data_IF_687557514874
#
_entry.id   IF_687557514874
#
_cell.length_a   1.000
_cell.length_b   1.000
_cell.length_c   1.000
_cell.angle_alpha   90.00
_cell.angle_beta   90.00
_cell.angle_gamma   90.00
#
_symmetry.space_group_name_H-M   'P 1'
#
loop_
_entity.id
_entity.type
_entity.pdbx_description
1 polymer ?
#
# COMPACT_ATOMS: atom_id res chain seq x y z
N UNK A 1 19.61 -4.89 4.75
CA UNK A 1 19.29 -4.60 4.26
C UNK A 1 17.93 -3.03 4.72
N UNK A 2 17.70 -2.60 3.98
CA UNK A 2 16.90 -1.64 4.49
C UNK A 2 15.82 -1.86 4.64
N UNK A 3 14.96 -1.27 5.68
CA UNK A 3 13.64 -0.94 6.22
C UNK A 3 12.92 0.43 5.48
N UNK A 4 12.00 -0.02 4.69
CA UNK A 4 11.17 1.04 4.14
C UNK A 4 9.92 1.46 4.30
N UNK A 5 9.72 3.07 4.03
CA UNK A 5 8.33 2.97 4.58
C UNK A 5 7.69 3.28 3.31
N UNK A 6 6.95 3.09 2.39
CA UNK A 6 6.00 3.38 1.65
C UNK A 6 4.95 4.68 1.56
N UNK A 7 4.23 5.19 1.18
CA UNK A 7 3.84 6.21 1.30
C UNK A 7 2.64 6.17 0.24
N UNK A 8 1.27 7.10 0.12
CA UNK A 8 -0.09 6.36 -0.46
C UNK A 8 -0.12 6.03 -2.07
N UNK A 9 0.84 7.32 -2.60
CA UNK A 9 0.71 7.42 -4.13
C UNK A 9 1.35 5.45 -4.87
N UNK A 10 2.80 5.44 -4.17
CA UNK A 10 3.11 3.86 -4.83
C UNK A 10 2.34 2.83 -4.55
N UNK A 11 1.75 2.81 -3.04
CA UNK A 11 0.87 1.31 -2.66
C UNK A 11 -0.39 1.50 -3.99
N UNK A 12 -1.03 2.91 -3.99
CA UNK A 12 -2.17 2.89 -4.75
C UNK A 12 -1.81 2.59 -6.02
N UNK A 13 -0.70 2.66 -6.59
CA UNK A 13 -0.34 2.87 -7.97
C UNK A 13 -0.26 1.07 -8.30
N UNK A 14 0.40 0.47 -7.26
CA UNK A 14 0.51 -1.14 -7.51
C UNK A 14 -0.41 -1.75 -6.93
N UNK A 15 -1.20 -1.72 -6.09
CA UNK A 15 -2.07 -2.14 -5.88
C UNK A 15 -3.45 -2.63 -7.08
N UNK A 16 -3.51 -1.13 -8.07
CA UNK A 16 -4.29 -1.04 -9.02
C UNK A 16 -4.06 -2.36 -10.27
N UNK A 17 -2.70 -2.54 -10.20
CA UNK A 17 -2.04 -3.29 -11.26
C UNK A 17 -1.48 -4.45 -10.45
N UNK A 18 -2.70 -4.88 -9.13
CA UNK A 18 -2.07 -6.12 -8.70
C UNK A 18 -0.52 -6.48 -8.17
N UNK A 19 0.19 -5.40 -8.18
CA UNK A 19 1.69 -5.71 -8.14
C UNK A 19 2.45 -5.18 -6.80
N UNK A 20 1.51 -4.88 -5.62
CA UNK A 20 1.77 -5.07 -3.93
C UNK A 20 2.92 -5.60 -3.83
N UNK A 21 2.82 -6.71 -4.24
CA UNK A 21 3.85 -7.83 -4.11
C UNK A 21 5.26 -7.96 -3.82
N UNK A 22 5.27 -7.01 -4.96
CA UNK A 22 6.77 -6.53 -5.77
C UNK A 22 7.31 -5.84 -4.34
N UNK A 23 6.87 -4.89 -3.43
CA UNK A 23 7.28 -4.42 -2.54
C UNK A 23 7.81 -5.23 -1.39
N UNK A 24 7.35 -5.99 -1.09
CA UNK A 24 8.00 -7.64 -0.14
C UNK A 24 9.03 -8.08 -1.07
N UNK A 25 8.99 -8.10 -2.36
CA UNK A 25 10.09 -9.26 -3.08
C UNK A 25 11.05 -8.18 -3.05
N UNK A 26 11.60 -6.99 -3.26
CA UNK A 26 12.07 -5.89 -3.41
C UNK A 26 13.22 -5.47 -1.73
N UNK A 27 11.88 -5.42 -0.98
CA UNK A 27 12.62 -4.98 0.60
C UNK A 27 11.56 -6.32 1.14
N UNK A 28 12.78 -7.13 2.01
CA UNK A 28 11.67 -7.98 2.76
C UNK A 28 10.53 -7.38 3.76
N UNK A 29 10.49 -6.24 4.30
CA UNK A 29 9.58 -5.98 5.15
C UNK A 29 9.25 -4.48 4.92
N UNK A 30 8.17 -4.19 4.92
CA UNK A 30 7.68 -2.75 4.21
C UNK A 30 6.51 -2.12 5.32
N UNK A 31 7.14 -0.65 5.52
CA UNK A 31 6.40 0.01 6.82
C UNK A 31 5.29 0.86 6.72
N UNK A 32 4.19 1.28 6.60
CA UNK A 32 2.99 1.84 6.16
C UNK A 32 2.51 2.68 7.66
N UNK A 33 2.74 3.86 7.59
CA UNK A 33 2.47 4.89 8.44
C UNK A 33 0.65 4.57 8.96
N UNK A 34 0.20 4.68 9.99
CA UNK A 34 -1.50 4.58 10.41
C UNK A 34 -2.57 5.50 9.40
N UNK A 35 -1.91 6.27 9.34
CA UNK A 35 -2.33 8.03 8.53
C UNK A 35 -2.42 7.26 7.00
N UNK A 36 -1.33 6.95 6.37
CA UNK A 36 -1.52 6.39 5.33
C UNK A 36 -2.26 5.24 5.14
N UNK A 37 -2.61 4.21 5.82
CA UNK A 37 -3.73 3.12 5.93
C UNK A 37 -5.06 3.58 6.11
N UNK A 38 -4.87 4.43 6.78
CA UNK A 38 -6.60 5.20 7.08
C UNK A 38 -7.19 5.58 5.93
N UNK A 39 -6.26 6.53 4.78
CA UNK A 39 -6.23 7.43 4.03
C UNK A 39 -6.43 6.38 2.69
N UNK A 40 -5.90 5.11 2.84
CA UNK A 40 -5.73 4.36 1.16
C UNK A 40 -6.50 3.41 1.41
N UNK A 41 -6.62 2.73 2.47
CA UNK A 41 -7.35 1.25 2.67
C UNK A 41 -8.62 1.58 3.51
N UNK A 42 -8.98 2.49 4.64
CA UNK A 42 -9.99 2.15 4.98
C UNK A 42 -11.02 3.25 4.43
N UNK A 43 -10.42 4.25 4.51
CA UNK A 43 -11.43 5.04 3.03
C UNK A 43 -11.47 4.34 1.75
N UNK A 44 -10.47 4.09 1.55
CA UNK A 44 -10.98 3.47 -0.20
C UNK A 44 -12.11 2.71 0.25
N UNK A 45 -11.97 1.49 1.14
CA UNK A 45 -12.60 0.56 1.60
C UNK A 45 -14.23 1.14 1.55
N UNK A 46 -14.55 2.26 2.61
CA UNK A 46 -15.63 3.19 2.64
C UNK A 46 -16.22 3.71 0.99
N UNK A 47 -15.11 4.10 0.40
CA UNK A 47 -15.76 4.69 -0.70
C UNK A 47 -15.84 3.30 -2.11
N UNK A 48 -15.94 1.83 -1.40
CA UNK A 48 -15.38 0.58 -2.84
C UNK A 48 -14.93 1.02 -3.26
N UNK A 49 -13.76 1.01 -3.23
CA UNK A 49 -12.29 1.26 -4.06
C UNK A 49 -11.92 -0.06 -4.27
N UNK A 50 -12.02 -0.84 -5.71
CA UNK A 50 -11.77 -2.29 -5.58
C UNK A 50 -9.97 -2.64 -5.35
N UNK A 51 -9.31 -1.64 -5.16
CA UNK A 51 -7.88 -1.60 -4.82
C UNK A 51 -7.16 -1.04 -3.90
N UNK A 52 -8.09 -0.89 -2.88
CA UNK A 52 -8.42 -0.56 -1.20
C UNK A 52 -7.85 -2.07 -0.74
N UNK A 53 -6.92 -2.74 -0.73
CA UNK A 53 -6.63 -4.21 -0.36
C UNK A 53 -4.75 -4.35 -0.20
N UNK A 54 -4.24 -3.46 0.38
CA UNK A 54 -3.08 -3.47 0.64
C UNK A 54 -2.98 -4.57 1.92
#
# INVERSE_FOLDING_TARGET
MSNIVSNSTPLIYLAKTNKLGLLKIIYNEVFISEEVKKEVVDEGKRLKKLDANL
#
